data_IF_834364254275
#
_entry.id   IF_834364254275
#
_cell.length_a   1.000
_cell.length_b   1.000
_cell.length_c   1.000
_cell.angle_alpha   90.00
_cell.angle_beta   90.00
_cell.angle_gamma   90.00
#
_symmetry.space_group_name_H-M   'P 1'
#
loop_
_entity.id
_entity.type
_entity.pdbx_description
1 polymer ?
#
# COMPACT_ATOMS: atom_id res chain seq x y z
N UNK A 1 -6.85 9.54 7.42
CA UNK A 1 -6.58 7.96 6.09
C UNK A 1 -7.99 7.17 6.43
N UNK A 2 -8.35 6.92 5.09
CA UNK A 2 -8.80 5.77 4.67
C UNK A 2 -8.79 4.43 4.62
N UNK A 3 -9.20 3.39 5.07
CA UNK A 3 -9.08 1.81 4.97
C UNK A 3 -10.66 1.59 4.17
N UNK A 4 -10.74 0.73 3.41
CA UNK A 4 -12.17 0.61 2.65
C UNK A 4 -11.46 -1.19 2.51
N UNK A 5 -12.05 -1.89 3.29
CA UNK A 5 -11.91 -3.62 3.89
C UNK A 5 -13.20 -4.01 2.16
N UNK A 6 -12.48 -4.57 1.62
CA UNK A 6 -13.36 -5.50 -0.12
C UNK A 6 -13.14 -7.09 0.00
N UNK A 7 -12.38 -7.34 0.81
CA UNK A 7 -12.49 -9.01 0.95
C UNK A 7 -11.55 -9.51 2.42
N UNK A 8 -11.62 -10.47 2.96
CA UNK A 8 -10.77 -11.00 3.84
C UNK A 8 -9.18 -10.87 3.73
N UNK A 9 -8.51 -10.56 2.41
CA UNK A 9 -7.43 -10.37 2.21
C UNK A 9 -7.20 -9.52 0.91
N UNK A 10 -7.99 -8.33 1.35
CA UNK A 10 -8.22 -7.30 -0.06
C UNK A 10 -8.64 -6.19 0.78
N UNK A 11 -7.82 -4.70 0.57
CA UNK A 11 -8.24 -3.82 0.91
C UNK A 11 -7.84 -2.62 0.31
N UNK A 12 -8.10 -1.53 0.24
CA UNK A 12 -8.44 0.03 -0.46
C UNK A 12 -7.30 1.01 0.82
N UNK A 13 -6.57 1.39 0.30
CA UNK A 13 -6.26 2.54 1.33
C UNK A 13 -5.95 4.04 0.38
N UNK A 14 -6.37 5.05 1.09
CA UNK A 14 -5.93 6.51 0.97
C UNK A 14 -6.18 7.31 1.84
N UNK A 15 -6.03 8.61 1.24
CA UNK A 15 -6.15 9.98 1.91
C UNK A 15 -5.46 10.16 3.39
N UNK A 16 -4.21 9.62 2.90
CA UNK A 16 -3.34 9.53 4.33
C UNK A 16 -2.41 10.73 5.24
N UNK A 17 -3.11 11.63 4.70
CA UNK A 17 -2.66 13.11 5.30
C UNK A 17 -3.91 13.52 6.07
N UNK A 18 -5.65 12.46 5.91
CA UNK A 18 -6.33 13.31 7.02
C UNK A 18 -6.21 12.69 8.61
N UNK A 19 -6.76 13.48 9.16
CA UNK A 19 -6.18 13.47 11.01
C UNK A 19 -6.58 12.72 11.63
N UNK A 20 -8.11 11.83 10.84
CA UNK A 20 -9.13 10.79 11.44
C UNK A 20 -8.44 9.14 10.69
N UNK A 21 -8.94 8.66 11.68
CA UNK A 21 -8.67 7.20 10.97
C UNK A 21 -9.86 6.63 11.08
N UNK A 22 -10.48 6.29 9.44
CA UNK A 22 -11.33 5.62 9.27
C UNK A 22 -10.98 4.06 8.82
N UNK A 23 -12.30 3.32 9.27
CA UNK A 23 -12.41 1.71 8.45
C UNK A 23 -13.81 1.77 8.03
N UNK A 24 -13.91 1.12 6.73
CA UNK A 24 -15.32 0.68 5.98
C UNK A 24 -15.12 -0.75 5.63
N UNK A 25 -15.95 -0.83 5.50
CA UNK A 25 -16.18 -2.81 5.22
C UNK A 25 -17.53 -2.59 4.12
N UNK A 26 -17.20 -4.21 2.89
CA UNK A 26 -18.11 -3.94 2.00
C UNK A 26 -18.93 -4.92 2.74
N UNK A 27 -18.64 -5.62 3.56
CA UNK A 27 -19.53 -6.79 3.99
C UNK A 27 -19.38 -6.74 5.68
N UNK A 28 -20.43 -7.09 6.70
CA UNK A 28 -20.21 -7.17 8.18
C UNK A 28 -19.32 -8.46 8.43
N UNK A 29 -18.70 -8.87 7.55
CA UNK A 29 -18.14 -10.45 7.41
C UNK A 29 -16.47 -9.87 7.93
N UNK A 30 -16.36 -8.50 7.18
CA UNK A 30 -14.73 -8.09 6.97
C UNK A 30 -14.49 -7.55 8.36
N UNK A 31 -13.18 -7.75 8.81
CA UNK A 31 -12.87 -6.89 9.93
C UNK A 31 -11.42 -6.60 10.02
N UNK A 32 -11.27 -4.91 10.56
CA UNK A 32 -9.55 -5.02 10.58
C UNK A 32 -8.59 -5.84 11.26
N UNK A 33 -8.36 -7.04 10.96
CA UNK A 33 -7.15 -7.96 11.54
C UNK A 33 -6.01 -7.31 12.13
N UNK A 34 -5.35 -7.66 12.90
CA UNK A 34 -3.80 -7.89 13.26
C UNK A 34 -2.81 -7.84 11.55
N UNK A 35 -3.13 -8.81 10.97
CA UNK A 35 -2.77 -9.27 9.56
C UNK A 35 -3.02 -7.87 8.69
N UNK A 36 -4.44 -7.42 8.49
CA UNK A 36 -4.78 -6.34 7.77
C UNK A 36 -4.24 -5.01 8.25
N UNK A 37 -4.01 -4.75 9.57
CA UNK A 37 -3.49 -4.14 9.90
C UNK A 37 -1.66 -3.97 9.64
N UNK A 38 -0.84 -4.67 9.59
CA UNK A 38 0.31 -5.40 9.01
C UNK A 38 0.57 -4.87 7.74
N UNK A 39 -0.75 -5.34 7.11
CA UNK A 39 0.08 -4.91 5.43
C UNK A 39 -0.19 -3.48 5.56
N UNK A 40 -1.23 -2.52 6.09
CA UNK A 40 -1.91 -1.54 6.08
C UNK A 40 -0.29 -0.53 6.60
N UNK A 41 0.19 -1.43 7.64
CA UNK A 41 1.74 -0.55 7.92
C UNK A 41 2.66 -0.09 6.62
N UNK A 42 2.70 -1.24 5.85
CA UNK A 42 3.49 -1.55 4.90
C UNK A 42 3.26 -0.55 3.47
N UNK A 43 1.67 -0.14 3.44
CA UNK A 43 1.09 0.62 2.57
C UNK A 43 1.02 2.34 2.80
N UNK A 44 1.50 2.50 4.12
CA UNK A 44 1.91 3.56 5.32
C UNK A 44 3.01 3.79 4.81
N UNK A 45 3.82 2.92 4.89
CA UNK A 45 5.69 3.32 5.00
C UNK A 45 5.71 3.48 3.81
N UNK A 46 5.27 2.53 2.55
CA UNK A 46 5.57 2.56 1.14
C UNK A 46 5.18 4.76 0.98
N UNK A 47 4.01 4.93 1.62
CA UNK A 47 3.00 6.56 1.18
C UNK A 47 4.25 7.15 1.70
N UNK A 48 4.68 7.24 2.89
CA UNK A 48 5.46 8.11 3.24
C UNK A 48 6.96 8.23 2.30
N UNK A 49 7.27 7.38 1.88
CA UNK A 49 8.66 7.62 0.79
C UNK A 49 8.22 8.00 -0.55
N UNK A 50 6.67 8.27 -1.09
CA UNK A 50 6.25 8.66 -1.73
C UNK A 50 6.16 9.47 -2.00
N UNK A 51 5.56 10.74 -0.67
CA UNK A 51 5.04 11.81 -0.66
C UNK A 51 6.59 12.20 -0.73
N UNK A 52 7.74 11.97 0.10
CA UNK A 52 8.98 12.76 0.16
C UNK A 52 9.61 12.74 -1.19
N UNK A 53 9.40 12.05 -2.26
CA UNK A 53 9.81 11.95 -3.51
C UNK A 53 8.25 13.22 -4.62
N UNK A 54 7.15 12.98 -4.15
CA UNK A 54 5.92 13.44 -4.94
C UNK A 54 6.59 15.00 -4.66
N UNK A 55 7.21 16.23 -3.79
CA UNK A 55 7.67 16.85 -3.05
C UNK A 55 8.72 17.91 -3.72
N UNK A 56 9.11 16.38 -5.00
CA UNK A 56 10.42 16.76 -5.81
C UNK A 56 10.39 16.86 -7.36
N UNK A 57 9.11 16.58 -7.82
CA UNK A 57 9.24 16.80 -9.37
C UNK A 57 6.93 16.97 -9.18
N UNK A 58 6.69 17.93 -8.63
CA UNK A 58 5.25 18.24 -8.81
C UNK A 58 3.99 17.51 -8.65
N UNK A 59 4.41 16.24 -8.59
CA UNK A 59 2.94 15.12 -8.46
C UNK A 59 2.28 15.61 -6.66
N UNK A 60 1.37 15.35 -6.66
CA UNK A 60 0.70 16.10 -5.55
C UNK A 60 0.33 13.97 -5.03
N UNK A 61 0.86 13.99 -4.19
CA UNK A 61 0.72 12.67 -3.20
C UNK A 61 -0.31 12.70 -2.45
N UNK A 62 -1.29 13.62 -2.15
CA UNK A 62 -2.84 13.50 -1.29
C UNK A 62 -3.52 12.74 -2.44
N UNK A 63 -3.21 12.43 -3.36
CA UNK A 63 -3.76 11.72 -4.82
C UNK A 63 -3.88 10.14 -4.81
N UNK A 64 -2.48 9.69 -4.13
CA UNK A 64 -2.40 8.26 -4.05
C UNK A 64 -3.82 7.45 -3.48
N UNK A 65 -3.61 6.35 -3.93
CA UNK A 65 -4.64 5.29 -3.49
C UNK A 65 -3.41 3.89 -3.64
N UNK A 66 -3.78 3.07 -2.73
CA UNK A 66 -2.85 1.90 -2.63
C UNK A 66 -4.09 0.69 -2.23
N UNK A 67 -3.90 -0.21 -3.00
CA UNK A 67 -4.81 -1.70 -3.25
C UNK A 67 -3.48 -2.77 -2.92
N UNK A 68 -4.12 -2.82 -1.76
CA UNK A 68 -3.59 -4.18 -1.11
C UNK A 68 -3.63 -5.84 -0.95
N UNK A 69 -3.05 -6.37 -1.78
CA UNK A 69 -4.07 -7.83 -1.72
C UNK A 69 -2.98 -8.82 -1.38
N UNK A 70 -3.56 -9.57 -0.42
CA UNK A 70 -2.49 -10.99 -0.30
C UNK A 70 -2.80 -12.40 -0.28
N UNK A 71 -1.34 -13.51 -0.18
CA UNK A 71 -2.11 -14.60 0.04
C UNK A 71 -0.94 -15.06 1.45
N UNK A 72 -1.91 -16.45 1.84
CA UNK A 72 -0.62 -16.95 2.91
C UNK A 72 -0.54 -18.61 2.45
N UNK A 73 0.76 -18.53 2.79
CA UNK A 73 1.01 -20.11 3.40
C UNK A 73 0.69 -20.94 4.16
N UNK A 74 0.94 -22.15 4.03
CA UNK A 74 0.23 -23.20 4.97
C UNK A 74 1.81 -23.56 5.42
N UNK A 75 1.31 -23.95 6.87
CA UNK A 75 2.19 -24.93 7.82
C UNK A 75 3.93 -24.12 7.63
N UNK A 76 4.00 -22.99 8.43
CA UNK A 76 2.84 -22.67 9.01
C UNK A 76 2.51 -21.93 8.73
N UNK A 77 1.18 -20.85 8.85
CA UNK A 77 0.79 -19.97 8.02
C UNK A 77 1.17 -18.46 8.29
N UNK A 78 1.71 -18.21 7.16
CA UNK A 78 2.43 -16.42 7.32
C UNK A 78 2.13 -16.01 5.75
N UNK A 79 2.46 -14.66 5.72
CA UNK A 79 2.15 -14.12 4.59
C UNK A 79 2.85 -15.05 3.37
N UNK A 80 2.68 -15.18 2.27
CA UNK A 80 3.60 -15.91 1.19
C UNK A 80 3.78 -14.58 0.32
N UNK A 81 2.87 -13.50 -0.47
CA UNK A 81 2.85 -12.63 -1.37
C UNK A 81 1.92 -11.67 -1.12
N UNK A 82 2.53 -10.53 -0.84
CA UNK A 82 1.85 -9.05 -1.12
C UNK A 82 1.93 -8.20 -2.08
N UNK A 83 0.82 -7.85 -2.53
CA UNK A 83 0.61 -7.17 -3.73
C UNK A 83 0.40 -6.12 -3.53
N UNK A 84 0.91 -4.78 -3.93
CA UNK A 84 0.92 -3.29 -3.56
C UNK A 84 0.23 -2.75 -5.01
N UNK A 85 -0.34 -2.61 -5.35
CA UNK A 85 -0.71 -1.57 -6.38
C UNK A 85 -1.18 -0.20 -6.33
N UNK A 86 -0.38 0.92 -6.82
CA UNK A 86 -0.30 1.97 -6.15
C UNK A 86 -0.59 3.07 -7.39
N UNK A 87 -2.03 3.61 -7.49
CA UNK A 87 -2.42 4.47 -8.13
C UNK A 87 -1.91 6.01 -7.91
N UNK A 88 -1.29 6.55 -8.86
CA UNK A 88 -1.10 7.93 -9.02
C UNK A 88 -0.99 9.06 -9.61
N UNK A 89 -2.15 9.59 -10.24
CA UNK A 89 -2.86 9.95 -11.54
C UNK A 89 -1.75 11.31 -11.41
N UNK A 90 -1.33 12.14 -11.02
CA UNK A 90 -0.62 13.45 -11.05
C UNK A 90 0.85 13.13 -11.30
N UNK A 91 1.48 12.05 -11.26
CA UNK A 91 2.59 11.64 -11.42
C UNK A 91 2.97 11.91 -13.07
N UNK A 92 4.35 11.99 -13.08
CA UNK A 92 5.00 12.55 -14.32
C UNK A 92 5.24 11.23 -14.82
N UNK A 93 4.21 10.51 -16.41
CA UNK A 93 4.96 9.40 -16.83
C UNK A 93 6.41 9.55 -16.77
N UNK A 94 7.43 9.72 -16.90
CA UNK A 94 8.68 10.06 -17.04
C UNK A 94 9.77 9.86 -15.88
N UNK A 95 8.69 9.90 -14.74
CA UNK A 95 9.05 9.39 -12.81
C UNK A 95 8.41 7.90 -13.43
N UNK A 96 7.79 7.23 -13.73
CA UNK A 96 7.03 5.92 -13.31
C UNK A 96 7.92 4.97 -12.93
N UNK A 97 9.03 4.52 -13.60
CA UNK A 97 10.19 3.90 -13.44
C UNK A 97 10.96 4.38 -12.62
N UNK A 98 11.30 5.02 -11.92
CA UNK A 98 11.97 6.08 -10.37
C UNK A 98 11.05 5.97 -9.30
N UNK A 99 9.69 5.85 -8.96
CA UNK A 99 8.95 6.07 -8.39
C UNK A 99 9.12 4.32 -8.24
N UNK A 100 8.50 3.82 -9.08
CA UNK A 100 7.65 1.97 -7.89
C UNK A 100 9.55 1.81 -7.93
N UNK A 101 10.72 1.78 -8.32
CA UNK A 101 11.63 1.36 -7.67
C UNK A 101 11.89 2.02 -5.98
N UNK A 102 11.20 3.27 -5.87
CA UNK A 102 11.33 4.53 -4.67
C UNK A 102 10.34 3.64 -3.77
N UNK A 103 9.04 2.95 -4.24
CA UNK A 103 8.06 2.43 -3.62
C UNK A 103 8.46 1.04 -2.86
N UNK A 104 9.67 0.34 -3.38
CA UNK A 104 10.42 -0.83 -3.18
C UNK A 104 11.24 -0.55 -1.58
N UNK A 105 11.42 0.53 -1.14
CA UNK A 105 12.44 1.06 -0.50
C UNK A 105 12.14 1.68 0.84
N UNK A 106 10.54 1.31 1.09
CA UNK A 106 10.41 2.13 2.78
C UNK A 106 10.85 0.76 3.49
N UNK A 107 10.51 1.58 4.91
CA UNK A 107 11.55 0.87 6.16
C UNK A 107 10.93 -0.86 6.10
N UNK A 108 9.52 -0.70 6.10
CA UNK A 108 9.26 -2.25 6.22
C UNK A 108 9.33 -2.93 5.01
N UNK A 109 9.53 -2.25 3.90
CA UNK A 109 9.17 -3.41 2.70
C UNK A 109 10.99 -4.21 3.07
N UNK A 110 12.09 -3.28 3.54
CA UNK A 110 13.82 -3.51 2.95
C UNK A 110 13.33 -4.64 4.35
N UNK A 111 12.46 -4.69 5.73
CA UNK A 111 12.39 -5.47 6.74
C UNK A 111 12.14 -6.83 6.60
N UNK A 112 10.70 -6.91 5.59
CA UNK A 112 10.17 -7.81 5.41
C UNK A 112 10.88 -8.72 4.12
N UNK A 113 11.44 -8.57 3.36
CA UNK A 113 11.77 -8.71 1.99
C UNK A 113 12.46 -10.31 1.71
N UNK A 114 12.83 -10.39 2.69
CA UNK A 114 13.63 -11.85 2.82
C UNK A 114 12.58 -12.99 3.12
N UNK A 115 11.08 -12.67 3.69
CA UNK A 115 10.31 -13.51 4.60
C UNK A 115 9.67 -13.63 3.50
N UNK A 116 8.52 -12.55 2.91
CA UNK A 116 7.42 -12.24 2.17
C UNK A 116 7.68 -11.81 0.47
N UNK A 117 7.63 -12.22 -0.03
CA UNK A 117 7.44 -12.13 -1.67
C UNK A 117 6.57 -10.63 -1.67
N UNK A 118 7.29 -9.65 -2.26
CA UNK A 118 6.42 -8.14 -2.28
C UNK A 118 6.06 -7.71 -3.92
N UNK A 119 5.47 -7.52 -4.38
CA UNK A 119 4.98 -7.15 -5.78
C UNK A 119 4.75 -5.27 -5.83
N UNK A 120 5.05 -4.63 -6.47
CA UNK A 120 4.58 -3.58 -6.12
C UNK A 120 4.94 -2.52 -7.29
N UNK A 121 3.68 -2.28 -7.78
CA UNK A 121 3.50 -1.78 -9.20
C UNK A 121 2.90 -0.32 -9.16
N UNK A 122 3.24 1.10 -10.08
CA UNK A 122 2.95 2.18 -9.86
C UNK A 122 2.28 2.44 -10.85
N UNK A 123 0.66 3.10 -11.43
CA UNK A 123 -0.26 2.93 -12.70
C UNK A 123 -0.77 4.72 -12.26
N UNK A 124 -0.62 4.85 -13.67
CA UNK A 124 -1.18 6.22 -13.84
C UNK A 124 -2.85 6.49 -14.17
N UNK A 125 -3.54 5.12 -14.47
CA UNK A 125 -4.88 5.04 -14.35
C UNK A 125 -5.29 4.17 -13.61
#
# INVERSE_FOLDING_TARGET
>A
MNIHLQKPTQFTISDFEDDDFNITEESPALYFSALTMWVAALARCTNAVLEVYGHRFDADPETIKITMNWEYAEKPTKFKNIVMDIHWPTLPEKRLKSVQRAAQHCTIHNTIHDCVDIETTVRLI
#
